data_IF_309721746870
#
_entry.id   IF_309721746870
#
_cell.length_a   1.000
_cell.length_b   1.000
_cell.length_c   1.000
_cell.angle_alpha   90.00
_cell.angle_beta   90.00
_cell.angle_gamma   90.00
#
_symmetry.space_group_name_H-M   'P 1'
#
loop_
_entity.id
_entity.type
_entity.pdbx_description
1 polymer ?
#
# COMPACT_ATOMS: atom_id res chain seq x y z
N UNK A 1 -24.82 8.76 -8.89
CA UNK A 1 -25.18 7.97 -8.53
C UNK A 1 -25.18 7.10 -7.29
N UNK A 2 -24.47 5.75 -8.20
CA UNK A 2 -24.30 4.82 -6.68
C UNK A 2 -23.02 5.23 -5.80
N UNK A 3 -22.62 5.85 -5.81
CA UNK A 3 -21.47 5.67 -4.87
C UNK A 3 -21.27 5.24 -3.87
N UNK A 4 -20.30 4.24 -3.74
CA UNK A 4 -19.88 3.31 -2.71
C UNK A 4 -18.61 3.72 -1.90
N UNK A 5 -18.41 4.25 -0.66
CA UNK A 5 -16.94 4.21 -0.33
C UNK A 5 -16.32 2.96 -0.19
N UNK A 6 -14.71 3.56 -0.12
CA UNK A 6 -14.15 2.29 -0.73
C UNK A 6 -13.93 1.42 1.17
N UNK A 7 -14.08 0.02 0.68
CA UNK A 7 -14.48 -0.53 2.23
C UNK A 7 -12.66 -1.80 2.34
N UNK A 8 -11.91 -1.39 1.17
CA UNK A 8 -10.46 -2.18 1.55
C UNK A 8 -9.62 -1.14 0.73
N UNK A 9 -8.32 -1.46 1.41
CA UNK A 9 -7.60 -0.71 0.65
C UNK A 9 -5.97 -1.58 0.75
N UNK A 10 -4.98 -1.88 -0.38
CA UNK A 10 -3.48 -2.10 -0.40
C UNK A 10 -2.55 -1.17 0.42
N UNK A 11 -1.59 -1.41 1.16
CA UNK A 11 -0.71 -0.67 2.08
C UNK A 11 0.25 -1.15 1.02
N UNK A 12 0.98 -0.93 0.21
CA UNK A 12 2.44 -1.77 -0.41
C UNK A 12 3.38 -1.36 -0.10
N UNK A 13 3.80 -2.57 0.95
CA UNK A 13 4.80 -2.32 1.82
C UNK A 13 6.31 -2.72 1.30
N UNK A 14 7.29 -1.69 1.79
CA UNK A 14 8.61 -2.84 1.50
C UNK A 14 9.50 -1.62 2.98
N UNK A 15 10.24 -2.31 2.67
CA UNK A 15 11.24 -1.95 4.54
C UNK A 15 11.96 -0.99 4.14
N UNK A 16 11.50 0.28 4.09
CA UNK A 16 12.12 1.74 4.11
C UNK A 16 11.56 2.28 5.08
N UNK A 17 12.44 3.45 5.74
CA UNK A 17 11.94 5.17 6.35
C UNK A 17 10.58 5.21 5.59
N UNK A 18 9.96 5.50 4.72
CA UNK A 18 9.21 6.20 4.07
C UNK A 18 7.84 5.25 4.62
N UNK A 19 7.96 3.67 3.91
CA UNK A 19 6.89 2.67 4.45
C UNK A 19 7.21 2.73 5.88
N UNK A 20 7.97 2.99 7.15
CA UNK A 20 7.54 2.91 7.92
C UNK A 20 6.99 4.34 8.32
N UNK A 21 7.11 5.32 7.77
CA UNK A 21 6.70 6.17 8.33
C UNK A 21 4.91 5.83 8.22
N UNK A 22 5.27 5.94 6.83
CA UNK A 22 3.60 5.54 6.33
C UNK A 22 2.64 4.71 7.32
N UNK A 23 3.22 3.50 7.77
CA UNK A 23 2.64 2.58 8.31
C UNK A 23 2.25 3.31 9.38
N UNK A 24 3.12 4.01 10.42
CA UNK A 24 2.51 4.59 11.70
C UNK A 24 1.59 6.06 11.05
N UNK A 25 1.35 6.79 10.10
CA UNK A 25 -0.14 7.53 9.59
C UNK A 25 -0.91 6.98 9.30
N UNK A 26 -1.15 5.35 8.42
CA UNK A 26 -1.99 4.48 8.65
C UNK A 26 -2.75 4.27 9.78
N UNK A 27 -1.99 3.93 10.99
CA UNK A 27 -2.51 3.67 12.29
C UNK A 27 -3.09 4.83 13.15
N UNK A 28 -2.85 5.98 12.98
CA UNK A 28 -3.34 7.00 13.15
C UNK A 28 -4.44 7.77 12.61
N UNK A 29 -4.60 6.96 11.38
CA UNK A 29 -5.48 7.27 10.31
C UNK A 29 -7.37 7.45 10.96
N UNK A 30 -7.70 7.76 11.21
CA UNK A 30 -9.63 7.74 11.68
C UNK A 30 -10.28 6.92 10.50
N UNK A 31 -10.02 7.74 9.19
CA UNK A 31 -10.91 7.31 8.39
C UNK A 31 -10.25 5.59 8.04
N UNK A 32 -9.01 5.48 7.56
CA UNK A 32 -8.23 4.39 7.21
C UNK A 32 -8.44 2.95 8.31
N UNK A 33 -8.67 3.39 9.18
CA UNK A 33 -8.80 2.06 10.29
C UNK A 33 -10.32 1.87 9.99
N UNK A 34 -11.10 2.30 9.54
CA UNK A 34 -12.72 1.68 8.99
C UNK A 34 -12.90 0.77 8.25
N UNK A 35 -11.37 1.25 7.10
CA UNK A 35 -10.87 -0.27 5.84
C UNK A 35 -10.31 -1.18 6.17
N UNK A 36 -10.85 -2.24 5.64
CA UNK A 36 -9.74 -3.56 5.79
C UNK A 36 -8.55 -3.17 5.21
N UNK A 37 -7.32 -3.26 5.32
CA UNK A 37 -6.06 -3.24 5.28
C UNK A 37 -5.24 -4.56 4.50
N UNK A 38 -5.02 -4.00 3.31
CA UNK A 38 -4.44 -5.36 2.96
C UNK A 38 -3.00 -5.06 2.54
N UNK A 39 -1.93 -5.50 3.58
CA UNK A 39 -0.53 -5.07 3.30
C UNK A 39 0.20 -6.44 2.70
N UNK A 40 0.31 -5.88 1.56
CA UNK A 40 1.41 -6.10 0.09
C UNK A 40 3.12 -5.75 0.16
N UNK A 41 3.29 -7.31 -0.17
CA UNK A 41 4.54 -6.73 0.04
C UNK A 41 5.32 -7.82 -1.26
N UNK A 42 5.68 -7.33 -2.37
CA UNK A 42 6.63 -8.24 -3.50
C UNK A 42 8.13 -8.18 -3.62
N UNK A 43 8.62 -8.99 -3.41
CA UNK A 43 9.94 -9.17 -3.39
C UNK A 43 10.23 -10.72 -2.51
N UNK A 44 11.27 -10.83 -2.41
CA UNK A 44 11.58 -12.42 -1.85
C UNK A 44 11.71 -12.51 0.26
N UNK A 45 11.48 -11.50 0.37
CA UNK A 45 11.82 -11.53 2.04
C UNK A 45 10.42 -11.94 2.17
N UNK A 46 9.74 -12.28 2.34
CA UNK A 46 7.69 -11.85 2.94
C UNK A 46 8.11 -12.04 4.55
N UNK A 47 8.74 -12.47 5.24
CA UNK A 47 9.03 -12.13 6.90
C UNK A 47 8.73 -10.61 7.08
N UNK A 48 8.77 -10.18 6.17
CA UNK A 48 9.05 -8.43 6.95
C UNK A 48 8.06 -7.95 6.71
N UNK A 49 7.00 -8.60 6.33
CA UNK A 49 5.57 -8.73 6.82
C UNK A 49 5.03 -8.54 8.25
N UNK A 50 5.42 -9.25 9.12
CA UNK A 50 4.90 -9.76 10.13
C UNK A 50 4.81 -8.68 11.18
N UNK A 51 6.31 -7.66 11.38
CA UNK A 51 5.97 -6.39 12.08
C UNK A 51 4.96 -5.35 11.68
N UNK A 52 5.18 -4.89 10.05
CA UNK A 52 3.85 -3.98 9.75
C UNK A 52 2.51 -4.60 10.27
N UNK A 53 1.98 -5.78 9.87
CA UNK A 53 0.59 -6.30 10.10
C UNK A 53 0.49 -6.71 11.56
N UNK A 54 1.71 -6.65 12.67
CA UNK A 54 1.12 -6.48 13.88
C UNK A 54 1.05 -5.37 14.53
N UNK A 55 1.84 -4.29 13.80
CA UNK A 55 1.51 -2.94 14.27
C UNK A 55 0.67 -2.58 14.07
N UNK A 56 -0.07 -2.59 12.47
CA UNK A 56 -1.48 -2.46 12.47
C UNK A 56 -2.84 -2.57 13.51
N UNK A 57 -2.68 -4.35 13.22
CA UNK A 57 -3.52 -5.01 13.50
C UNK A 57 -3.60 -4.77 15.62
N UNK A 58 -2.60 -4.31 15.94
CA UNK A 58 -2.39 -3.86 17.38
C UNK A 58 -3.18 -2.18 17.77
N UNK A 59 -3.01 -1.53 16.15
CA UNK A 59 -4.02 0.15 16.23
C UNK A 59 -5.46 -0.11 15.88
N UNK A 60 -5.89 -1.85 15.88
CA UNK A 60 -7.27 -1.85 15.83
C UNK A 60 -7.66 -1.53 13.91
N UNK A 61 -6.75 -2.03 12.78
CA UNK A 61 -7.17 -2.07 12.12
C UNK A 61 -7.41 -3.65 11.41
N UNK A 62 -8.60 -3.79 10.64
CA UNK A 62 -8.61 -5.20 10.09
C UNK A 62 -7.57 -5.61 8.80
N UNK A 63 -6.23 -6.29 9.53
CA UNK A 63 -5.18 -6.47 8.47
C UNK A 63 -5.13 -8.12 8.12
N UNK A 64 -5.48 -7.99 6.23
CA UNK A 64 -4.23 -9.30 5.62
C UNK A 64 -3.54 -8.97 5.01
N UNK A 65 -2.41 -10.07 5.01
CA UNK A 65 -1.13 -10.03 4.90
C UNK A 65 -1.27 -10.73 3.42
N UNK A 66 -0.31 -10.31 2.20
CA UNK A 66 -0.59 -10.86 1.25
C UNK A 66 1.35 -10.65 0.69
N UNK A 67 1.78 -11.55 0.25
CA UNK A 67 3.17 -11.37 -0.58
C UNK A 67 2.71 -12.09 -1.63
N UNK A 68 3.69 -11.55 -2.72
CA UNK A 68 3.25 -11.79 -4.55
C UNK A 68 5.11 -11.81 -4.56
N UNK A 69 5.66 -12.31 -5.78
CA UNK A 69 6.94 -12.33 -6.28
C UNK A 69 7.16 -11.24 -7.71
N UNK A 70 8.11 -10.99 -8.16
CA UNK A 70 7.76 -10.35 -9.71
C UNK A 70 8.11 -8.75 -9.47
N UNK A 71 6.94 -8.33 -10.44
CA UNK A 71 7.30 -6.91 -10.83
C UNK A 71 6.31 -6.17 -9.65
N UNK A 72 6.55 -5.11 -9.35
CA UNK A 72 5.89 -4.87 -8.32
C UNK A 72 4.41 -4.02 -8.51
N UNK A 73 4.89 -2.86 -9.79
CA UNK A 73 3.21 -2.26 -10.12
C UNK A 73 2.26 -3.62 -10.66
N UNK A 74 2.69 -4.06 -11.32
CA UNK A 74 1.87 -5.32 -11.91
C UNK A 74 1.06 -5.90 -10.97
N UNK A 75 1.80 -6.56 -9.56
CA UNK A 75 1.55 -7.08 -9.05
C UNK A 75 0.29 -6.54 -8.03
N UNK A 76 0.78 -4.99 -7.81
CA UNK A 76 -0.18 -4.34 -7.33
C UNK A 76 -1.51 -4.48 -7.82
N UNK A 77 -1.33 -3.92 -8.87
CA UNK A 77 -2.73 -3.85 -9.72
C UNK A 77 -3.54 -4.78 -10.45
N UNK A 78 -2.81 -6.16 -10.15
CA UNK A 78 -3.28 -7.49 -10.58
C UNK A 78 -3.88 -8.00 -8.81
N UNK A 79 -3.72 -7.18 -7.83
CA UNK A 79 -4.09 -8.02 -6.56
C UNK A 79 -5.56 -7.42 -6.27
N UNK A 80 -5.27 -5.87 -7.00
CA UNK A 80 -6.54 -4.67 -6.47
C UNK A 80 -7.03 -5.15 -7.49
N UNK A 81 -7.23 -5.98 -8.78
CA UNK A 81 -8.15 -6.19 -9.65
C UNK A 81 -8.78 -7.36 -9.13
N UNK A 82 -7.94 -8.20 -8.22
CA UNK A 82 -8.73 -9.93 -7.66
C UNK A 82 -9.20 -9.61 -6.77
N UNK A 83 -9.20 -8.79 -6.15
CA UNK A 83 -9.56 -8.94 -4.67
C UNK A 83 -11.06 -7.48 -4.56
N UNK A 84 -11.08 -6.86 -5.25
CA UNK A 84 -12.04 -6.10 -5.45
C UNK A 84 -11.21 -4.55 -4.39
N UNK A 85 -10.05 -4.28 -4.92
CA UNK A 85 -9.76 -3.08 -3.75
C UNK A 85 -10.16 -2.12 -4.19
N UNK A 86 -10.14 -1.00 -3.25
CA UNK A 86 -11.22 0.35 -3.83
C UNK A 86 -10.26 1.89 -3.76
N UNK A 87 -8.81 1.31 -3.37
CA UNK A 87 -8.21 2.09 -2.92
C UNK A 87 -6.71 1.43 -2.41
N UNK A 88 -5.57 2.39 -2.93
CA UNK A 88 -3.97 2.16 -3.33
C UNK A 88 -3.24 3.15 -2.66
N UNK A 89 -2.83 2.62 -1.16
CA UNK A 89 -1.84 4.01 -0.27
C UNK A 89 -0.43 3.44 -0.98
N UNK A 90 0.25 4.17 -0.94
CA UNK A 90 1.92 4.13 -1.33
C UNK A 90 2.77 5.50 -0.87
N UNK A 91 3.96 4.71 -0.67
CA UNK A 91 4.85 6.00 -0.37
C UNK A 91 5.70 6.35 -0.94
N UNK A 92 5.63 7.42 -1.25
CA UNK A 92 6.47 8.51 -2.48
C UNK A 92 8.26 8.35 -2.27
N UNK A 93 8.45 6.77 -2.36
CA UNK A 93 9.42 7.00 -1.87
C UNK A 93 10.28 6.56 -3.61
N UNK A 94 11.78 6.80 -3.26
CA UNK A 94 12.69 6.46 -4.00
C UNK A 94 13.72 5.89 -3.25
N UNK A 95 14.17 5.16 -4.34
CA UNK A 95 15.65 3.89 -4.24
C UNK A 95 16.31 4.89 -4.55
N UNK A 96 16.29 5.98 -5.56
CA UNK A 96 17.39 6.46 -5.94
C UNK A 96 17.61 7.66 -4.91
N UNK A 97 19.06 8.39 -4.95
CA UNK A 97 18.94 9.29 -3.99
C UNK A 97 18.87 10.99 -4.92
N UNK A 98 18.59 10.34 -6.12
CA UNK A 98 18.90 11.83 -7.53
C UNK A 98 17.10 11.96 -7.58
N UNK A 99 16.39 11.21 -6.68
CA UNK A 99 14.73 11.86 -7.10
C UNK A 99 14.23 12.02 -6.25
N UNK A 100 13.81 13.06 -5.82
CA UNK A 100 13.71 13.63 -4.52
C UNK A 100 12.21 14.14 -5.66
N UNK A 101 12.29 14.55 -6.46
CA UNK A 101 10.94 15.47 -7.35
C UNK A 101 10.28 14.33 -7.88
N UNK A 102 10.58 12.66 -8.08
CA UNK A 102 9.62 11.94 -8.50
C UNK A 102 9.40 11.15 -7.60
N UNK A 103 7.64 10.99 -7.84
CA UNK A 103 7.30 9.56 -7.20
C UNK A 103 7.39 8.38 -7.44
N UNK A 104 8.60 7.89 -8.14
CA UNK A 104 9.12 6.70 -8.11
C UNK A 104 7.87 6.38 -9.47
N UNK A 105 8.89 4.97 -9.99
CA UNK A 105 8.90 4.31 -11.00
C UNK A 105 7.26 3.23 -10.74
N UNK A 106 7.52 2.74 -9.53
CA UNK A 106 6.12 2.22 -9.15
C UNK A 106 4.71 3.13 -9.01
N UNK A 107 4.95 4.17 -8.41
CA UNK A 107 3.47 4.86 -8.29
C UNK A 107 3.37 5.59 -9.30
N UNK A 108 4.13 6.05 -10.85
CA UNK A 108 3.80 6.72 -11.42
C UNK A 108 3.10 5.51 -12.54
N UNK A 109 3.78 4.20 -12.12
CA UNK A 109 2.91 3.21 -13.50
C UNK A 109 1.84 3.00 -12.62
N UNK A 110 1.57 2.77 -11.74
CA UNK A 110 0.39 2.29 -10.91
C UNK A 110 -0.97 3.85 -11.02
N UNK A 111 -0.19 4.91 -10.96
CA UNK A 111 -1.60 5.94 -11.63
C UNK A 111 -1.76 5.50 -12.69
N UNK A 112 -0.85 5.58 -13.66
CA UNK A 112 -1.31 5.63 -15.48
C UNK A 112 -2.37 4.17 -15.17
N UNK A 113 -2.06 3.76 -14.67
CA UNK A 113 -3.09 2.28 -14.78
C UNK A 113 -3.88 2.03 -14.03
N UNK A 114 -4.59 2.44 -13.14
CA UNK A 114 -5.22 1.76 -11.44
C UNK A 114 -6.59 2.63 -12.20
N UNK A 115 -7.54 1.69 -11.63
CA UNK A 115 -9.05 2.29 -12.12
C UNK A 115 -9.42 2.77 -10.71
N UNK A 116 -8.72 2.59 -9.59
CA UNK A 116 -8.98 3.35 -8.50
C UNK A 116 -8.26 4.51 -7.94
N UNK A 117 -8.89 5.00 -6.79
CA UNK A 117 -7.91 6.10 -6.50
C UNK A 117 -6.57 5.66 -5.72
N UNK A 118 -5.68 6.70 -5.56
CA UNK A 118 -4.38 6.13 -5.08
C UNK A 118 -3.90 7.14 -4.41
N UNK A 119 -3.45 6.89 -3.37
CA UNK A 119 -3.04 7.62 -2.25
C UNK A 119 -1.60 7.90 -1.69
N UNK A 120 -0.83 8.96 -2.29
CA UNK A 120 0.75 8.54 -1.95
C UNK A 120 1.01 9.43 -0.99
N UNK A 121 1.92 9.10 -0.49
CA UNK A 121 2.23 9.93 1.30
C UNK A 121 3.75 9.81 1.29
N UNK A 122 4.21 11.01 1.32
CA UNK A 122 5.71 11.45 1.14
C UNK A 122 6.25 11.45 2.73
#
# INVERSE_FOLDING_TARGET
>A
ENFKPPTRFIFAYEYSPTCVNLMKRIAQSDLLRLLQCHVLYVGDHPEILNEPAQYLREAGLDVVMEYRYGDVSENILEYQSEHGIQLIVLGAFSHSKIHQFFLGSVATTIFRNSTVPLLVVK
#
